data_IF_312750683375
#
_entry.id   IF_312750683375
#
_cell.length_a   1.000
_cell.length_b   1.000
_cell.length_c   1.000
_cell.angle_alpha   90.00
_cell.angle_beta   90.00
_cell.angle_gamma   90.00
#
_symmetry.space_group_name_H-M   'P 1'
#
loop_
_entity.id
_entity.type
_entity.pdbx_description
1 polymer ?
#
# COMPACT_ATOMS: atom_id res chain seq x y z
N UNK A 1 -26.89 0.27 -26.14
CA UNK A 1 -25.87 0.37 -24.51
C UNK A 1 -25.39 1.19 -24.11
N UNK A 2 -24.88 2.36 -24.01
CA UNK A 2 -23.49 2.47 -23.36
C UNK A 2 -23.01 2.71 -21.99
N UNK A 3 -22.27 2.16 -21.74
CA UNK A 3 -21.72 1.50 -20.68
C UNK A 3 -21.27 3.12 -19.95
N UNK A 4 -21.92 3.79 -18.67
CA UNK A 4 -21.41 4.82 -18.35
C UNK A 4 -19.90 4.63 -17.77
N UNK A 5 -19.02 6.02 -18.40
CA UNK A 5 -18.02 6.20 -18.54
C UNK A 5 -17.16 6.37 -16.93
N UNK A 6 -16.18 5.61 -16.84
CA UNK A 6 -15.19 5.78 -15.72
C UNK A 6 -15.24 7.39 -15.61
N UNK A 7 -15.79 7.85 -14.06
CA UNK A 7 -15.77 9.31 -13.66
C UNK A 7 -14.31 9.25 -13.19
N UNK A 8 -13.35 8.85 -13.46
CA UNK A 8 -12.25 8.94 -12.73
C UNK A 8 -11.55 10.00 -14.09
N UNK A 9 -12.00 11.50 -13.69
CA UNK A 9 -11.27 12.17 -14.12
C UNK A 9 -9.82 12.23 -14.30
N UNK A 10 -9.25 11.97 -15.81
CA UNK A 10 -7.64 12.15 -15.88
C UNK A 10 -7.42 13.41 -15.64
N UNK A 11 -6.50 13.54 -14.66
CA UNK A 11 -5.99 15.27 -13.46
C UNK A 11 -5.22 16.04 -14.92
N UNK A 12 -5.83 17.02 -15.30
CA UNK A 12 -5.42 18.02 -16.21
C UNK A 12 -3.67 18.11 -16.44
N UNK A 13 -3.12 18.43 -17.25
CA UNK A 13 -2.00 18.35 -17.38
C UNK A 13 -0.85 19.17 -16.54
N UNK A 14 -1.97 20.20 -16.21
CA UNK A 14 -1.28 21.00 -14.91
C UNK A 14 -1.51 20.58 -13.52
N UNK A 15 -2.72 20.14 -13.62
CA UNK A 15 -3.22 19.36 -12.05
C UNK A 15 -1.71 18.53 -11.43
N UNK A 16 -1.11 18.76 -10.75
CA UNK A 16 -0.64 18.22 -9.94
C UNK A 16 -1.32 17.80 -8.82
N UNK A 17 -1.14 16.28 -8.57
CA UNK A 17 -2.19 15.60 -7.50
C UNK A 17 -1.30 15.71 -6.27
N UNK A 18 -3.11 16.56 -5.54
CA UNK A 18 -2.46 17.02 -3.88
C UNK A 18 -1.79 16.02 -3.27
N UNK A 19 -0.86 15.72 -3.60
CA UNK A 19 0.09 15.00 -2.58
C UNK A 19 0.00 15.23 -1.07
N UNK A 20 -1.24 14.94 -0.05
CA UNK A 20 -1.04 15.48 0.93
C UNK A 20 0.51 15.12 1.63
N UNK A 21 1.36 16.10 2.40
CA UNK A 21 2.58 16.05 2.32
C UNK A 21 2.63 15.31 3.82
N UNK A 22 2.38 14.22 3.55
CA UNK A 22 2.86 13.31 4.73
C UNK A 22 3.89 13.59 5.75
N UNK A 23 4.25 13.59 6.45
CA UNK A 23 5.11 14.01 7.05
C UNK A 23 5.52 12.20 7.54
N UNK A 24 6.77 12.63 7.43
CA UNK A 24 7.32 10.93 7.82
C UNK A 24 6.83 10.13 9.25
N UNK A 25 6.41 9.49 9.16
CA UNK A 25 6.06 8.64 10.87
C UNK A 25 7.40 8.98 11.37
N UNK A 26 6.90 9.73 12.63
CA UNK A 26 7.37 9.93 13.39
C UNK A 26 8.95 8.71 14.51
N UNK A 27 10.09 8.28 14.97
CA UNK A 27 10.87 7.96 14.76
C UNK A 27 10.36 6.61 15.98
N UNK A 28 9.60 6.57 16.67
CA UNK A 28 8.80 6.08 17.64
C UNK A 28 8.11 4.36 17.38
N UNK A 29 7.43 4.35 16.26
CA UNK A 29 7.15 3.09 15.51
C UNK A 29 8.10 2.49 15.26
N UNK A 30 8.67 1.17 15.23
CA UNK A 30 9.25 0.03 15.00
C UNK A 30 9.06 0.22 13.50
N UNK A 31 10.63 -0.37 12.71
CA UNK A 31 10.61 -0.19 11.28
C UNK A 31 9.63 -0.43 10.49
N UNK A 32 8.51 -0.03 9.82
CA UNK A 32 7.73 -0.72 8.93
C UNK A 32 7.72 -2.45 8.38
N UNK A 33 9.18 -2.03 7.80
CA UNK A 33 9.86 -3.60 7.67
C UNK A 33 9.90 -4.38 8.73
N UNK A 34 10.03 -4.27 9.65
CA UNK A 34 10.38 -5.29 10.60
C UNK A 34 9.51 -5.83 11.26
N UNK A 35 7.90 -4.93 11.27
CA UNK A 35 6.52 -5.41 11.58
C UNK A 35 6.43 -6.43 10.47
N UNK A 36 6.54 -6.26 9.39
CA UNK A 36 6.01 -6.73 7.83
C UNK A 36 6.92 -8.05 7.74
N UNK A 37 8.19 -8.14 7.94
CA UNK A 37 8.52 -9.17 8.21
C UNK A 37 8.01 -10.07 9.07
N UNK A 38 8.17 -10.02 10.15
CA UNK A 38 7.50 -10.36 11.47
C UNK A 38 5.92 -11.40 11.32
N UNK A 39 5.33 -10.35 10.88
CA UNK A 39 3.75 -11.06 9.99
C UNK A 39 3.58 -11.81 9.24
N UNK A 40 4.88 -11.91 8.10
CA UNK A 40 4.43 -12.73 7.46
C UNK A 40 5.69 -13.33 6.75
N UNK A 41 7.00 -14.19 7.82
CA UNK A 41 7.60 -14.73 7.67
C UNK A 41 7.31 -15.36 9.22
N UNK A 42 7.62 -16.98 9.06
CA UNK A 42 7.92 -17.89 10.21
C UNK A 42 9.30 -17.41 10.84
N UNK A 43 9.17 -18.10 12.18
CA UNK A 43 10.53 -17.82 13.14
C UNK A 43 11.89 -19.14 12.09
N UNK A 44 11.75 -19.90 11.16
CA UNK A 44 12.43 -20.54 10.61
C UNK A 44 12.79 -19.31 8.79
N UNK A 45 12.37 -17.94 9.00
CA UNK A 45 12.08 -17.23 7.60
C UNK A 45 12.05 -17.49 6.33
N UNK A 46 10.96 -18.54 6.40
CA UNK A 46 10.05 -18.80 5.71
C UNK A 46 8.63 -17.84 5.72
N UNK A 47 7.95 -17.27 4.38
CA UNK A 47 6.98 -17.02 4.04
C UNK A 47 5.95 -17.57 4.78
N UNK A 48 5.33 -17.22 5.61
CA UNK A 48 4.00 -17.65 6.06
C UNK A 48 3.13 -18.37 5.08
N UNK A 49 2.48 -19.20 5.09
CA UNK A 49 1.11 -20.28 4.46
C UNK A 49 0.12 -19.26 4.03
N UNK A 50 -0.30 -18.83 3.10
CA UNK A 50 -0.79 -18.21 2.87
C UNK A 50 -2.89 -18.94 2.47
N UNK A 51 -3.51 -19.08 3.45
CA UNK A 51 -4.62 -20.16 3.19
C UNK A 51 -5.69 -19.43 2.44
N UNK A 52 -5.40 -18.70 1.12
CA UNK A 52 -6.04 -18.49 0.19
C UNK A 52 -5.37 -19.20 -1.10
N UNK A 53 -4.52 -20.00 -0.80
CA UNK A 53 -2.96 -20.79 -2.07
C UNK A 53 -3.19 -21.77 -2.01
N UNK A 54 -4.61 -22.55 -2.16
CA UNK A 54 -5.16 -23.87 -2.05
C UNK A 54 -6.07 -23.62 -3.74
#
# INVERSE_FOLDING_TARGET
MSDPKNTQGTPGADEEADTASGGAPEDTHPDTDEILDAETTDDDGKPLENPSGG
#
